data_IF_898903804348
#
_entry.id   IF_898903804348
#
_cell.length_a   1.000
_cell.length_b   1.000
_cell.length_c   1.000
_cell.angle_alpha   90.00
_cell.angle_beta   90.00
_cell.angle_gamma   90.00
#
_symmetry.space_group_name_H-M   'P 1'
#
loop_
_entity.id
_entity.type
_entity.pdbx_description
1 polymer ?
#
# COMPACT_ATOMS: atom_id res chain seq x y z
N UNK A 1 -0.46 -10.85 3.78
CA UNK A 1 -0.66 -9.51 4.71
C UNK A 1 0.35 -9.26 4.87
N UNK A 2 0.47 -10.02 6.24
CA UNK A 2 1.35 -9.02 7.18
C UNK A 2 3.30 -9.09 6.99
N UNK A 3 3.50 -9.48 5.86
CA UNK A 3 4.66 -9.59 4.79
C UNK A 3 4.60 -7.87 3.94
N UNK A 4 3.32 -7.69 3.40
CA UNK A 4 3.32 -6.27 3.19
C UNK A 4 3.08 -5.26 4.18
N UNK A 5 2.26 -5.40 5.10
CA UNK A 5 1.90 -4.76 6.45
C UNK A 5 3.25 -3.97 6.74
N UNK A 6 4.74 -5.12 6.78
CA UNK A 6 6.15 -5.09 7.05
C UNK A 6 6.64 -4.15 6.46
N UNK A 7 6.66 -4.39 4.81
CA UNK A 7 7.26 -3.73 4.04
C UNK A 7 6.74 -1.99 4.01
N UNK A 8 5.28 -1.44 4.13
CA UNK A 8 4.37 -0.23 4.15
C UNK A 8 5.51 0.73 5.63
N UNK A 9 5.46 -0.29 6.47
CA UNK A 9 6.06 0.26 7.61
C UNK A 9 7.68 0.18 7.66
N UNK A 10 8.34 -0.34 6.63
CA UNK A 10 9.57 -0.33 6.54
C UNK A 10 10.12 1.01 5.36
N UNK A 11 8.68 1.15 4.82
CA UNK A 11 8.74 2.80 4.33
C UNK A 11 8.20 3.98 4.70
N UNK A 12 7.93 3.80 5.97
CA UNK A 12 7.30 4.73 6.78
C UNK A 12 6.25 5.21 7.20
N UNK A 13 5.32 4.14 6.39
CA UNK A 13 4.05 4.19 6.19
C UNK A 13 3.47 3.97 7.58
N UNK A 14 2.32 4.73 7.97
CA UNK A 14 1.70 4.42 9.64
C UNK A 14 0.30 3.54 8.43
N UNK A 15 0.39 2.32 9.47
CA UNK A 15 -1.04 1.27 9.04
C UNK A 15 -1.91 1.11 9.94
N UNK A 16 -3.52 1.42 9.14
CA UNK A 16 -4.52 1.25 9.61
C UNK A 16 -5.26 -0.16 9.12
N UNK A 17 -6.36 0.15 9.43
CA UNK A 17 -7.72 -1.61 9.51
C UNK A 17 -9.18 -0.84 9.34
N UNK A 18 -9.96 -1.22 8.85
CA UNK A 18 -11.26 -1.27 9.08
C UNK A 18 -11.99 -2.01 9.51
N UNK A 19 -13.31 -2.54 9.84
CA UNK A 19 -13.94 -3.48 10.25
C UNK A 19 -13.82 -4.59 9.69
N UNK A 20 -13.47 -4.48 7.73
CA UNK A 20 -13.86 -5.48 7.10
C UNK A 20 -12.32 -6.19 6.94
N UNK A 21 -11.46 -5.39 7.53
CA UNK A 21 -9.85 -5.95 7.46
C UNK A 21 -9.10 -5.67 6.11
N UNK A 22 -10.03 -4.30 5.37
CA UNK A 22 -8.93 -3.37 4.28
C UNK A 22 -7.80 -3.21 5.01
N UNK A 23 -6.42 -2.89 4.59
CA UNK A 23 -5.06 -2.50 4.70
C UNK A 23 -5.29 -1.16 4.57
N UNK A 24 -5.01 0.15 4.93
CA UNK A 24 -4.54 1.20 4.65
C UNK A 24 -2.69 1.76 5.06
N UNK A 25 -2.19 1.84 4.04
CA UNK A 25 -0.97 1.91 4.46
C UNK A 25 -0.91 3.75 3.99
N UNK A 26 -0.43 4.75 4.55
CA UNK A 26 -0.49 6.09 4.55
C UNK A 26 0.91 6.15 4.61
N UNK A 27 1.54 7.14 3.68
CA UNK A 27 2.39 7.60 3.72
C UNK A 27 2.00 9.63 4.22
N UNK A 28 2.86 10.09 5.15
CA UNK A 28 2.29 11.46 5.42
C UNK A 28 2.80 12.44 3.76
N UNK A 29 1.67 13.41 3.89
CA UNK A 29 2.03 14.43 3.15
C UNK A 29 2.79 15.53 3.48
N UNK A 30 2.76 16.93 2.70
CA UNK A 30 3.18 17.74 3.13
C UNK A 30 2.55 18.74 4.14
N UNK A 31 1.06 18.56 3.65
CA UNK A 31 -0.23 18.90 4.44
C UNK A 31 -1.17 17.92 4.51
N UNK A 32 -1.28 17.53 5.94
CA UNK A 32 -2.03 16.10 5.88
C UNK A 32 -3.52 16.96 6.25
N UNK A 33 -3.98 17.93 6.68
CA UNK A 33 -5.58 18.36 6.72
C UNK A 33 -6.66 17.99 4.93
N UNK A 34 -5.00 18.22 3.89
CA UNK A 34 -6.06 18.07 2.70
C UNK A 34 -6.27 16.24 2.63
N UNK A 35 -7.53 15.93 1.84
CA UNK A 35 -7.80 14.63 1.50
C UNK A 35 -6.46 13.64 0.56
N UNK A 36 -6.73 12.79 1.29
CA UNK A 36 -5.29 11.84 0.66
C UNK A 36 -5.52 11.21 -0.32
N UNK A 37 -4.55 11.19 -1.72
CA UNK A 37 -4.77 10.54 -3.03
C UNK A 37 -4.28 8.87 -2.27
N UNK A 38 -5.48 7.90 -3.49
CA UNK A 38 -5.51 6.77 -2.96
C UNK A 38 -4.89 5.87 -4.11
N UNK A 39 -3.91 4.17 -4.02
CA UNK A 39 -4.06 4.00 -5.02
C UNK A 39 -3.95 2.49 -4.34
N UNK A 40 -4.56 1.57 -5.02
CA UNK A 40 -4.40 0.11 -4.14
C UNK A 40 -5.22 -1.13 -5.40
N UNK A 41 -5.32 -2.03 -5.08
CA UNK A 41 -5.68 -3.52 -5.89
C UNK A 41 -6.19 -4.12 -4.72
N UNK A 42 -6.12 -5.75 -4.58
CA UNK A 42 -6.55 -6.42 -4.17
C UNK A 42 -4.98 -7.72 -3.70
N UNK A 43 -5.22 -8.77 -2.63
CA UNK A 43 -4.50 -9.39 -2.36
C UNK A 43 -4.92 -10.84 -2.05
N UNK A 44 -5.78 -11.01 -2.14
CA UNK A 44 -6.59 -12.30 -2.44
C UNK A 44 -6.11 -13.29 -3.83
N UNK A 45 -6.23 -14.59 -4.03
CA UNK A 45 -6.21 -15.26 -5.59
C UNK A 45 -7.26 -16.01 -5.56
N UNK A 46 -7.66 -16.56 -6.89
CA UNK A 46 -8.58 -17.47 -7.28
C UNK A 46 -7.87 -18.92 -7.17
N UNK A 47 -8.32 -20.47 -6.83
CA UNK A 47 -7.06 -21.57 -5.92
C UNK A 47 -6.08 -22.19 -7.23
N UNK A 48 -6.62 -21.39 -8.89
CA UNK A 48 -5.35 -21.12 -9.75
C UNK A 48 -5.23 -20.43 -10.38
N UNK A 49 -5.43 -18.94 -9.82
CA UNK A 49 -4.96 -18.11 -9.96
C UNK A 49 -3.49 -17.37 -10.38
N UNK A 50 -3.30 -16.17 -11.38
CA UNK A 50 -2.00 -15.89 -11.33
C UNK A 50 -1.03 -14.85 -10.58
N UNK A 51 -0.34 -14.89 -10.14
CA UNK A 51 0.82 -14.59 -9.48
C UNK A 51 1.01 -13.06 -9.58
N UNK A 52 0.01 -12.43 -10.56
CA UNK A 52 -0.39 -11.09 -10.70
C UNK A 52 -1.45 -10.02 -10.57
N UNK A 53 -2.85 -10.41 -10.57
CA UNK A 53 -3.96 -10.32 -10.84
C UNK A 53 -3.91 -9.72 -9.21
N UNK A 54 -4.53 -8.95 -8.84
CA UNK A 54 -4.79 -7.82 -7.58
C UNK A 54 -3.53 -7.34 -6.54
N UNK A 55 -2.64 -8.73 -6.73
CA UNK A 55 -1.47 -8.07 -6.15
C UNK A 55 -0.37 -7.76 -6.78
N UNK A 56 -0.23 -7.53 -8.17
CA UNK A 56 0.76 -6.22 -9.01
C UNK A 56 0.52 -4.86 -8.52
N UNK A 57 -0.92 -5.22 -8.72
CA UNK A 57 -1.46 -3.40 -7.91
C UNK A 57 -1.15 -2.98 -7.05
N UNK A 58 -1.08 -3.47 -5.80
CA UNK A 58 -0.85 -3.38 -4.09
C UNK A 58 0.52 -3.09 -4.30
N UNK A 59 1.15 -3.88 -5.05
CA UNK A 59 3.24 -4.07 -5.38
C UNK A 59 3.70 -2.59 -5.71
N UNK A 60 2.39 -2.48 -6.87
CA UNK A 60 2.56 -0.78 -7.98
C UNK A 60 2.69 -0.19 -6.66
N UNK A 61 1.55 0.29 -5.70
CA UNK A 61 1.07 1.34 -4.92
C UNK A 61 2.58 1.38 -3.96
N UNK A 62 2.73 0.16 -3.40
CA UNK A 62 3.90 0.67 -2.45
C UNK A 62 5.15 1.25 -2.92
N UNK A 63 5.67 0.95 -4.20
CA UNK A 63 6.98 0.66 -5.16
C UNK A 63 6.69 2.35 -5.39
N UNK A 64 5.72 3.32 -5.78
CA UNK A 64 5.48 4.51 -5.88
C UNK A 64 6.18 5.01 -4.39
N UNK A 65 5.38 4.73 -3.29
CA UNK A 65 5.74 5.44 -2.00
C UNK A 65 7.43 5.24 -1.99
N UNK A 66 8.23 4.29 -2.20
CA UNK A 66 9.30 3.70 -2.25
C UNK A 66 10.51 4.52 -3.19
N UNK A 67 9.55 4.79 -4.40
CA UNK A 67 10.50 5.55 -5.65
C UNK A 67 10.16 7.27 -5.01
N UNK A 68 9.27 7.75 -4.35
CA UNK A 68 9.36 8.82 -4.30
C UNK A 68 9.82 9.11 -2.65
N UNK A 69 9.82 8.28 -1.78
CA UNK A 69 10.99 8.02 -0.63
C UNK A 69 12.37 8.30 -1.13
N UNK A 70 13.08 7.40 -2.16
CA UNK A 70 14.01 7.66 -2.86
C UNK A 70 14.64 8.99 -3.63
N UNK A 71 13.72 9.45 -4.01
CA UNK A 71 13.58 10.84 -4.62
C UNK A 71 13.48 12.32 -3.78
N UNK A 72 13.69 11.72 -2.27
CA UNK A 72 13.22 12.90 -1.52
C UNK A 72 12.16 13.49 -1.61
N UNK A 73 10.65 13.22 -2.14
CA UNK A 73 9.83 14.15 -2.30
C UNK A 73 8.81 14.29 -1.42
#
# INVERSE_FOLDING_TARGET
RDLFVRWCEDAGCSVSYDAMGNIFARRPGRDNSLPPIMTGSHLDSQPTGGKFDGAYGVLAGLEVIRTLNDLDY
#
